data_IF_849593856340
#
_entry.id   IF_849593856340
#
_cell.length_a   1.000
_cell.length_b   1.000
_cell.length_c   1.000
_cell.angle_alpha   90.00
_cell.angle_beta   90.00
_cell.angle_gamma   90.00
#
_symmetry.space_group_name_H-M   'P 1'
#
loop_
_entity.id
_entity.type
_entity.pdbx_description
1 polymer ?
#
# COMPACT_ATOMS: atom_id res chain seq x y z
N UNK A 1 8.88 11.20 5.05
CA UNK A 1 7.97 12.52 4.45
C UNK A 1 7.24 12.85 5.80
N UNK A 2 6.91 13.98 5.94
CA UNK A 2 5.76 14.15 6.74
C UNK A 2 4.49 14.56 6.09
N UNK A 3 3.56 12.94 6.08
CA UNK A 3 2.68 13.11 5.72
C UNK A 3 1.44 13.68 6.36
N UNK A 4 0.33 14.67 5.65
CA UNK A 4 -0.35 15.45 6.55
C UNK A 4 -1.31 14.23 7.06
N UNK A 5 -2.48 14.73 8.04
CA UNK A 5 -3.11 13.13 8.59
C UNK A 5 -4.21 13.00 7.77
N UNK A 6 -4.67 13.57 6.62
CA UNK A 6 -5.65 13.48 5.59
C UNK A 6 -4.76 12.21 4.61
N UNK A 7 -3.62 12.57 4.34
CA UNK A 7 -2.94 11.81 3.19
C UNK A 7 -2.94 10.66 4.04
N UNK A 8 -2.61 10.27 5.21
CA UNK A 8 -2.30 9.06 6.39
C UNK A 8 -3.55 8.38 6.20
N UNK A 9 -4.49 9.11 6.02
CA UNK A 9 -5.86 8.15 6.26
C UNK A 9 -6.20 7.77 5.37
N UNK A 10 -6.12 8.31 3.96
CA UNK A 10 -6.06 7.78 2.85
C UNK A 10 -5.49 6.64 2.36
N UNK A 11 -4.26 6.96 2.93
CA UNK A 11 -3.13 5.44 2.51
C UNK A 11 -3.90 4.45 2.95
N UNK A 12 -3.85 4.29 4.67
CA UNK A 12 -4.45 3.62 5.43
C UNK A 12 -5.77 2.95 4.57
N UNK A 13 -6.95 3.53 4.42
CA UNK A 13 -8.17 3.16 3.00
C UNK A 13 -7.81 2.30 2.09
N UNK A 14 -6.35 2.59 1.63
CA UNK A 14 -5.89 2.24 0.34
C UNK A 14 -5.15 1.14 0.98
N UNK A 15 -4.58 0.96 2.58
CA UNK A 15 -3.75 -0.80 2.51
C UNK A 15 -5.04 -1.50 3.05
N UNK A 16 -5.59 -0.75 4.16
CA UNK A 16 -6.42 -2.00 4.56
C UNK A 16 -6.90 -3.53 3.96
N UNK A 17 -7.66 -3.16 3.03
CA UNK A 17 -8.38 -4.42 1.72
C UNK A 17 -6.97 -4.94 1.64
N UNK A 18 -5.95 -4.03 1.16
CA UNK A 18 -4.76 -5.24 0.74
C UNK A 18 -4.49 -5.86 1.77
N UNK A 19 -5.22 -7.35 1.75
CA UNK A 19 -4.32 -8.23 3.45
C UNK A 19 -2.96 -8.88 2.85
N UNK A 20 -3.23 -8.94 1.58
CA UNK A 20 -1.80 -9.71 1.28
C UNK A 20 -0.54 -9.13 1.90
N UNK A 21 -0.63 -7.67 2.41
CA UNK A 21 0.52 -7.50 3.10
C UNK A 21 1.00 -7.93 4.66
N UNK A 22 -0.25 -8.10 5.53
CA UNK A 22 -0.26 -7.98 6.87
C UNK A 22 -0.99 -9.37 6.80
N UNK A 23 -2.02 -10.17 6.72
CA UNK A 23 -2.74 -11.54 6.64
C UNK A 23 -1.84 -12.47 6.39
N UNK A 24 -1.33 -13.01 7.42
CA UNK A 24 -0.70 -14.68 6.98
C UNK A 24 -1.36 -16.00 6.70
N UNK A 25 -2.80 -15.40 6.60
CA UNK A 25 -3.90 -16.82 6.39
C UNK A 25 -3.76 -16.72 3.86
N UNK A 26 -3.75 -15.70 3.66
CA UNK A 26 -4.02 -15.01 2.42
C UNK A 26 -2.98 -15.79 1.88
N UNK A 27 -3.91 -16.88 0.71
CA UNK A 27 -3.09 -17.33 -0.35
C UNK A 27 -1.88 -16.88 -0.85
N UNK A 28 -1.48 -15.32 -1.00
CA UNK A 28 -0.65 -14.89 -1.63
C UNK A 28 -0.02 -13.76 -0.73
N UNK A 29 -0.07 -14.08 0.61
CA UNK A 29 0.77 -14.15 1.65
C UNK A 29 2.02 -13.88 0.87
N UNK A 30 2.68 -12.77 1.47
CA UNK A 30 4.38 -12.27 1.09
C UNK A 30 4.73 -12.70 -0.67
N UNK A 31 3.81 -12.94 -1.02
CA UNK A 31 3.68 -13.45 -2.49
C UNK A 31 4.50 -11.67 -3.25
N UNK A 32 5.75 -12.03 -4.12
CA UNK A 32 6.34 -10.71 -4.25
C UNK A 32 5.65 -10.21 -5.49
N UNK A 33 4.84 -10.99 -6.33
CA UNK A 33 4.47 -10.39 -7.57
C UNK A 33 3.09 -9.78 -6.87
N UNK A 34 2.35 -9.98 -6.40
CA UNK A 34 1.05 -9.60 -5.95
C UNK A 34 1.40 -8.30 -4.60
N UNK A 35 2.25 -8.47 -3.75
CA UNK A 35 2.53 -7.47 -3.40
C UNK A 35 2.78 -6.14 -3.92
N UNK A 36 3.66 -6.47 -5.08
CA UNK A 36 4.45 -5.27 -6.27
C UNK A 36 3.09 -4.95 -6.62
N UNK A 37 1.82 -5.33 -6.91
CA UNK A 37 0.79 -5.41 -7.57
C UNK A 37 0.00 -4.18 -6.88
N UNK A 38 -0.34 -5.13 -5.23
CA UNK A 38 -1.19 -3.77 -4.34
C UNK A 38 -0.12 -2.49 -4.49
N UNK A 39 1.13 -2.92 -4.47
CA UNK A 39 1.76 -1.30 -3.75
C UNK A 39 1.83 -0.40 -5.35
N UNK A 40 1.49 -0.76 -6.37
CA UNK A 40 1.10 -0.17 -7.52
C UNK A 40 -0.09 0.40 -7.31
N UNK A 41 -1.25 -0.10 -7.25
CA UNK A 41 -2.52 -0.07 -6.92
C UNK A 41 -2.77 0.99 -6.19
N UNK A 42 -2.11 1.03 -5.02
CA UNK A 42 -1.57 2.38 -3.79
C UNK A 42 -1.47 3.48 -4.73
N UNK A 43 0.30 2.88 -5.71
CA UNK A 43 0.42 3.78 -5.92
C UNK A 43 -0.71 5.02 -6.94
N UNK A 44 -1.49 3.99 -7.39
CA UNK A 44 -2.26 4.61 -8.93
C UNK A 44 -3.59 5.09 -8.42
N UNK A 45 -3.39 5.27 -7.54
CA UNK A 45 -5.18 5.62 -6.52
C UNK A 45 -4.61 6.49 -5.55
N UNK A 46 -3.71 6.96 -4.93
CA UNK A 46 -3.23 7.70 -4.02
C UNK A 46 -3.18 9.28 -4.44
N UNK A 47 -3.82 10.18 -4.24
CA UNK A 47 -4.29 11.48 -4.47
C UNK A 47 -2.79 11.86 -4.58
N UNK A 48 -1.58 11.50 -3.91
CA UNK A 48 -0.71 12.18 -4.37
C UNK A 48 0.32 11.02 -4.97
N UNK A 49 1.04 12.02 -5.51
CA UNK A 49 2.15 11.24 -6.53
C UNK A 49 3.67 10.77 -5.91
N UNK A 50 3.57 9.95 -4.85
CA UNK A 50 4.93 9.39 -4.19
C UNK A 50 5.00 8.00 -4.94
N UNK A 51 6.37 7.62 -4.75
CA UNK A 51 6.58 6.30 -5.43
C UNK A 51 7.07 5.35 -4.13
N UNK A 52 6.49 3.96 -4.75
CA UNK A 52 6.80 3.01 -3.78
C UNK A 52 7.87 2.70 -3.53
N UNK A 53 9.09 3.37 -3.62
CA UNK A 53 10.16 3.37 -3.22
C UNK A 53 10.16 4.25 -1.70
N UNK A 54 9.22 5.31 -2.04
CA UNK A 54 9.53 6.03 -0.74
C UNK A 54 8.00 5.82 0.58
N UNK A 55 7.36 4.90 -0.15
CA UNK A 55 6.43 4.64 1.06
C UNK A 55 7.12 3.15 1.34
N UNK A 56 7.91 2.70 1.17
CA UNK A 56 8.01 1.74 1.66
C UNK A 56 9.39 1.49 2.65
N UNK A 57 9.62 2.70 3.00
CA UNK A 57 10.96 3.48 3.40
C UNK A 57 10.81 4.23 4.59
#
# INVERSE_FOLDING_TARGET
MKWANNEVLEFLKLYEPQSQFWNPRHIDHKNLSTVHDAWKEIESNFSIKTNITKIKK
#
